data_IF_030453448756
#
_entry.id   IF_030453448756
#
_cell.length_a   1.000
_cell.length_b   1.000
_cell.length_c   1.000
_cell.angle_alpha   90.00
_cell.angle_beta   90.00
_cell.angle_gamma   90.00
#
_symmetry.space_group_name_H-M   'P 1'
#
loop_
_entity.id
_entity.type
_entity.pdbx_description
1 polymer ?
#
# COMPACT_ATOMS: atom_id res chain seq x y z
N UNK A 1 -24.77 11.06 5.00
CA UNK A 1 -23.86 10.50 4.27
C UNK A 1 -22.56 10.52 5.46
N UNK A 2 -21.87 10.97 5.77
CA UNK A 2 -20.90 10.55 6.38
C UNK A 2 -21.27 9.29 7.26
N UNK A 3 -22.54 9.29 8.45
CA UNK A 3 -22.43 7.86 9.28
C UNK A 3 -22.52 7.06 8.03
N UNK A 4 -23.24 6.95 7.09
CA UNK A 4 -23.30 5.78 5.95
C UNK A 4 -22.26 5.11 5.77
N UNK A 5 -21.16 6.37 5.12
CA UNK A 5 -19.96 5.73 5.17
C UNK A 5 -18.96 5.42 6.14
N UNK A 6 -19.48 5.51 7.06
CA UNK A 6 -18.16 5.21 8.59
C UNK A 6 -19.29 3.86 8.65
N UNK A 7 -20.51 3.38 9.16
CA UNK A 7 -21.01 2.15 9.08
C UNK A 7 -20.57 1.12 7.78
N UNK A 8 -20.31 1.48 6.57
CA UNK A 8 -20.29 1.22 5.44
C UNK A 8 -18.19 0.30 5.80
N UNK A 9 -17.44 1.48 6.03
CA UNK A 9 -16.13 0.83 6.47
C UNK A 9 -15.94 -0.01 8.00
N UNK A 10 -17.03 0.09 8.60
CA UNK A 10 -17.22 -0.65 9.91
C UNK A 10 -17.81 -1.76 9.45
N UNK A 11 -18.39 -2.01 8.68
CA UNK A 11 -19.26 -3.74 7.87
C UNK A 11 -17.75 -3.96 6.95
N UNK A 12 -17.22 -3.62 6.27
CA UNK A 12 -15.88 -4.04 6.08
C UNK A 12 -15.00 -4.34 6.58
N UNK A 13 -14.32 -3.59 7.54
CA UNK A 13 -13.53 -4.20 8.96
C UNK A 13 -13.88 -5.74 9.82
N UNK A 14 -15.54 -6.09 10.32
CA UNK A 14 -15.82 -6.61 10.59
C UNK A 14 -16.32 -7.92 9.40
N UNK A 15 -16.01 -8.14 8.55
CA UNK A 15 -15.69 -8.61 7.87
C UNK A 15 -14.41 -9.19 7.00
N UNK A 16 -13.60 -8.66 7.62
CA UNK A 16 -12.06 -8.76 6.94
C UNK A 16 -11.69 -8.22 5.61
N UNK A 17 -12.69 -7.07 4.99
CA UNK A 17 -12.35 -6.77 4.14
C UNK A 17 -11.88 -5.11 4.21
N UNK A 18 -11.31 -4.85 5.11
CA UNK A 18 -11.05 -3.27 5.11
C UNK A 18 -9.16 -4.07 5.32
N UNK A 19 -8.25 -2.75 4.58
CA UNK A 19 -6.73 -3.23 4.90
C UNK A 19 -6.54 -3.52 6.50
N UNK A 20 -5.73 -4.36 7.09
CA UNK A 20 -5.00 -4.30 8.10
C UNK A 20 -3.59 -4.60 8.49
N UNK A 21 -3.09 -4.20 8.90
CA UNK A 21 -1.88 -3.81 8.96
C UNK A 21 -1.34 -4.59 9.98
N UNK A 22 -1.69 -5.08 10.78
CA UNK A 22 -1.62 -6.03 11.61
C UNK A 22 -2.03 -7.78 11.43
N UNK A 23 -2.10 -7.97 9.99
CA UNK A 23 -2.64 -9.34 9.45
C UNK A 23 -1.21 -9.91 8.75
N UNK A 24 -1.06 -11.23 9.27
CA UNK A 24 0.28 -12.02 9.08
C UNK A 24 0.36 -12.52 7.29
N UNK A 25 -0.28 -11.92 7.29
CA UNK A 25 -0.44 -12.27 5.37
C UNK A 25 0.41 -11.23 4.21
N UNK A 26 1.13 -10.28 4.55
CA UNK A 26 2.29 -9.35 4.12
C UNK A 26 2.78 -8.41 5.27
N UNK A 27 4.27 -8.97 4.64
CA UNK A 27 4.86 -7.62 5.32
C UNK A 27 5.29 -6.63 4.35
N UNK A 28 4.65 -5.39 5.37
CA UNK A 28 4.51 -4.01 4.68
C UNK A 28 5.56 -3.38 4.63
N UNK A 29 5.90 -2.51 3.65
CA UNK A 29 6.91 -1.73 2.94
C UNK A 29 6.56 -0.33 2.60
N UNK A 30 5.53 -0.28 2.23
CA UNK A 30 4.99 1.28 2.38
C UNK A 30 3.19 1.32 1.95
N UNK A 31 2.96 1.99 2.30
CA UNK A 31 1.19 2.47 1.87
C UNK A 31 0.15 3.63 1.53
N UNK A 32 -0.08 3.69 0.71
CA UNK A 32 -0.87 4.98 0.27
C UNK A 32 -2.37 5.39 0.42
N UNK A 33 -3.15 6.36 0.89
CA UNK A 33 -4.31 6.64 0.67
C UNK A 33 -4.38 7.10 -0.19
N UNK A 34 -5.70 7.30 -1.16
CA UNK A 34 -6.23 8.54 -2.27
C UNK A 34 -7.48 8.64 -1.85
N UNK A 35 -8.09 9.72 -2.12
CA UNK A 35 -9.45 10.07 -2.11
C UNK A 35 -9.38 10.71 -3.72
N UNK A 36 -10.82 9.97 -4.19
CA UNK A 36 -11.20 10.66 -5.59
C UNK A 36 -12.93 11.49 -5.19
N UNK A 37 -12.90 12.31 -6.28
CA UNK A 37 -14.33 13.22 -6.28
C UNK A 37 -14.48 13.16 -8.07
N UNK A 38 -15.75 12.47 -8.25
CA UNK A 38 -16.57 13.24 -9.38
C UNK A 38 -17.50 13.99 -9.44
N UNK A 39 -17.54 14.94 -10.39
CA UNK A 39 -18.78 15.58 -10.43
C UNK A 39 -19.70 16.20 -9.03
N UNK A 40 -19.04 16.25 -7.97
CA UNK A 40 -19.39 16.61 -6.82
C UNK A 40 -20.21 15.99 -6.17
N UNK A 41 -20.33 14.60 -6.68
CA UNK A 41 -21.35 13.58 -6.34
C UNK A 41 -21.09 12.44 -5.72
N UNK A 42 -20.21 11.67 -6.74
CA UNK A 42 -19.13 9.95 -6.14
C UNK A 42 -17.82 10.63 -5.84
N UNK A 43 -17.67 9.36 -4.83
CA UNK A 43 -16.79 9.37 -4.57
C UNK A 43 -16.04 8.39 -4.69
N UNK A 44 -14.58 8.14 -4.33
CA UNK A 44 -13.77 6.84 -3.61
C UNK A 44 -12.60 6.85 -3.22
N UNK A 45 -12.57 5.77 -2.04
CA UNK A 45 -11.15 5.72 -1.33
C UNK A 45 -10.32 4.34 -2.22
N UNK A 46 -9.15 4.70 -2.41
CA UNK A 46 -8.26 3.29 -2.59
C UNK A 46 -7.14 3.36 -1.61
N UNK A 47 -6.92 2.49 -0.90
CA UNK A 47 -5.34 1.82 -0.38
C UNK A 47 -4.65 1.19 -1.32
N UNK A 48 -3.68 1.09 -1.22
CA UNK A 48 -2.51 0.44 -2.26
C UNK A 48 -1.58 0.23 -0.54
N UNK A 49 -1.26 -1.06 -0.43
CA UNK A 49 -0.42 -1.64 0.57
C UNK A 49 0.72 -2.97 -0.53
N UNK A 50 1.73 -2.09 -0.28
CA UNK A 50 3.14 -2.84 -1.22
C UNK A 50 3.88 -3.04 -0.29
N UNK A 51 4.03 -4.75 -0.41
CA UNK A 51 4.96 -5.31 0.44
C UNK A 51 5.62 -6.53 0.15
N UNK A 52 5.41 -8.27 0.97
CA UNK A 52 5.81 -9.16 0.49
C UNK A 52 4.54 -10.04 1.33
N UNK A 53 3.98 -10.43 0.56
CA UNK A 53 3.12 -11.90 1.33
C UNK A 53 3.56 -13.28 0.81
N UNK A 54 2.85 -14.05 0.87
CA UNK A 54 3.18 -15.76 0.74
C UNK A 54 3.40 -16.25 -0.61
N UNK A 55 2.98 -15.01 -1.91
CA UNK A 55 2.98 -15.32 -3.50
C UNK A 55 3.98 -14.32 -3.66
N UNK A 56 4.67 -13.61 -3.18
CA UNK A 56 5.86 -12.66 -3.29
C UNK A 56 5.38 -11.40 -3.43
N UNK A 57 6.06 -9.73 -3.86
CA UNK A 57 5.93 -8.84 -3.73
C UNK A 57 4.30 -8.87 -4.92
N UNK A 58 3.73 -7.96 -4.26
CA UNK A 58 2.89 -7.17 -4.63
C UNK A 58 2.20 -5.54 -4.00
N UNK A 59 1.38 -5.09 -5.02
CA UNK A 59 0.11 -4.13 -4.18
C UNK A 59 -0.72 -5.13 -4.31
N UNK A 60 -1.55 -4.75 -2.80
CA UNK A 60 -2.85 -4.81 -2.50
C UNK A 60 -3.61 -3.65 -2.33
N UNK A 61 -4.48 -3.41 -3.12
CA UNK A 61 -5.46 -2.44 -3.73
C UNK A 61 -6.85 -2.07 -3.33
N UNK A 62 -7.03 -2.33 -2.31
CA UNK A 62 -8.78 -1.77 -2.38
C UNK A 62 -9.68 -0.69 -2.24
N UNK A 63 -10.20 -0.74 -3.09
CA UNK A 63 -11.45 0.22 -3.28
C UNK A 63 -12.75 0.29 -2.92
N UNK A 64 -13.25 1.35 -2.02
CA UNK A 64 -14.59 2.10 -1.95
C UNK A 64 -15.06 2.93 -2.08
N UNK A 65 -16.43 2.92 -2.51
CA UNK A 65 -17.08 4.12 -3.01
C UNK A 65 -18.26 3.91 -2.61
N UNK A 66 -19.69 4.85 -3.59
CA UNK A 66 -20.92 4.03 -3.38
C UNK A 66 -21.38 3.46 -3.83
N UNK A 67 -21.16 2.42 -4.58
CA UNK A 67 -21.59 1.34 -5.58
C UNK A 67 -20.65 0.20 -5.89
N UNK A 68 -19.18 0.75 -5.28
CA UNK A 68 -18.10 0.13 -5.74
C UNK A 68 -17.43 -0.53 -4.51
N UNK A 69 -16.67 -2.14 -4.89
CA UNK A 69 -16.48 -2.51 -3.65
C UNK A 69 -15.35 -3.71 -3.81
N UNK A 70 -14.17 -3.71 -4.00
CA UNK A 70 -13.01 -4.32 -4.72
C UNK A 70 -12.02 -4.41 -4.02
N UNK A 71 -11.38 -5.47 -4.46
CA UNK A 71 -9.65 -5.93 -3.76
C UNK A 71 -8.98 -6.44 -5.05
N UNK A 72 -7.80 -6.18 -5.35
CA UNK A 72 -6.89 -6.69 -6.37
C UNK A 72 -5.67 -6.72 -5.99
N UNK A 73 -5.25 -7.82 -5.97
CA UNK A 73 -3.64 -8.22 -5.86
C UNK A 73 -2.68 -7.69 -7.15
N UNK A 74 -2.07 -6.99 -7.26
CA UNK A 74 -0.87 -6.80 -8.40
C UNK A 74 0.06 -7.22 -7.97
N UNK A 75 0.73 -8.63 -8.72
CA UNK A 75 1.86 -9.27 -8.11
C UNK A 75 3.00 -9.24 -9.61
N UNK A 76 3.04 -8.09 -10.36
CA UNK A 76 3.73 -8.16 -11.58
C UNK A 76 4.63 -6.63 -11.44
N UNK A 77 3.95 -5.50 -10.42
CA UNK A 77 4.65 -4.41 -10.03
C UNK A 77 6.62 -4.40 -9.29
N UNK A 78 6.61 -6.02 -9.74
CA UNK A 78 8.64 -5.80 -9.74
C UNK A 78 8.67 -7.29 -10.79
N UNK A 79 9.42 -6.78 -11.26
CA UNK A 79 10.21 -7.84 -12.10
C UNK A 79 11.43 -8.15 -12.29
N UNK A 80 12.41 -9.42 -13.07
CA UNK A 80 13.73 -9.28 -13.14
C UNK A 80 13.98 -8.47 -14.47
N UNK A 81 13.19 -8.94 -15.64
CA UNK A 81 13.76 -8.22 -16.52
C UNK A 81 12.13 -8.13 -17.70
N UNK A 82 12.31 -8.01 -19.02
CA UNK A 82 11.45 -7.43 -19.74
C UNK A 82 10.75 -9.02 -20.00
N UNK A 83 9.29 -9.22 -19.50
CA UNK A 83 8.80 -10.67 -19.98
C UNK A 83 9.49 -11.83 -18.74
N UNK A 84 10.61 -11.33 -17.69
CA UNK A 84 10.46 -12.26 -16.55
C UNK A 84 10.13 -11.41 -15.10
N UNK A 85 9.01 -12.35 -14.45
CA UNK A 85 8.11 -11.83 -13.27
C UNK A 85 9.21 -12.79 -11.97
N UNK A 86 9.15 -13.47 -12.52
CA UNK A 86 10.11 -14.61 -11.44
C UNK A 86 11.15 -13.84 -10.46
N UNK A 87 10.71 -13.41 -9.37
CA UNK A 87 11.90 -12.93 -8.22
C UNK A 87 12.36 -13.90 -7.65
N UNK A 88 11.87 -15.10 -7.62
CA UNK A 88 12.19 -16.38 -6.82
C UNK A 88 12.52 -17.52 -7.80
N UNK A 89 13.74 -18.36 -7.54
CA UNK A 89 14.50 -19.03 -8.15
C UNK A 89 13.54 -20.45 -7.96
N UNK A 90 13.82 -21.70 -8.57
CA UNK A 90 12.85 -23.62 -8.02
C UNK A 90 12.62 -23.61 -7.44
N UNK A 91 13.87 -23.07 -6.27
CA UNK A 91 14.00 -23.86 -5.14
C UNK A 91 13.40 -22.66 -3.98
N UNK A 92 12.79 -21.37 -4.54
CA UNK A 92 11.68 -20.72 -3.53
C UNK A 92 13.18 -19.89 -3.53
N UNK A 93 14.29 -19.53 -3.50
CA UNK A 93 15.29 -18.25 -2.97
C UNK A 93 15.18 -16.99 -3.90
N UNK A 94 15.23 -16.27 -3.27
CA UNK A 94 15.10 -14.71 -3.94
C UNK A 94 16.20 -14.31 -4.73
N UNK A 95 16.35 -14.04 -5.82
CA UNK A 95 17.01 -13.78 -7.15
C UNK A 95 17.70 -12.76 -7.16
N UNK A 96 17.35 -11.32 -6.80
CA UNK A 96 17.85 -10.01 -6.88
C UNK A 96 18.53 -9.90 -5.61
N UNK A 97 19.68 -9.10 -6.45
CA UNK A 97 21.00 -9.02 -4.96
C UNK A 97 20.44 -7.65 -4.56
N UNK A 98 19.91 -7.60 -3.12
CA UNK A 98 19.50 -6.64 -2.70
C UNK A 98 20.46 -5.30 -2.48
N UNK A 99 22.09 -5.54 -2.84
CA UNK A 99 22.68 -4.78 -2.33
C UNK A 99 23.03 -4.10 -3.84
N UNK A 100 23.72 -4.71 -4.83
CA UNK A 100 23.97 -4.22 -6.22
C UNK A 100 22.90 -5.12 -7.35
N UNK A 101 22.13 -4.27 -8.50
CA UNK A 101 21.53 -5.06 -9.71
C UNK A 101 20.89 -3.75 -10.52
N UNK A 102 19.99 -4.91 -11.26
CA UNK A 102 18.47 -3.82 -11.48
C UNK A 102 17.58 -5.05 -11.48
N UNK A 103 16.75 -4.30 -11.16
CA UNK A 103 15.15 -4.81 -11.64
C UNK A 103 14.63 -3.81 -12.76
N UNK A 104 12.96 -4.32 -13.05
CA UNK A 104 12.12 -3.40 -13.44
C UNK A 104 10.84 -3.42 -12.99
N UNK A 105 10.57 -2.00 -12.20
CA UNK A 105 9.18 -1.45 -11.45
C UNK A 105 8.01 -1.00 -12.41
N UNK A 106 6.92 -1.54 -12.67
CA UNK A 106 5.87 -1.20 -13.70
C UNK A 106 6.46 -0.96 -14.96
N UNK A 107 7.11 -1.48 -15.86
CA UNK A 107 7.69 -1.27 -17.42
C UNK A 107 9.25 0.01 -17.12
N UNK A 108 9.37 0.22 -16.18
CA UNK A 108 10.84 1.28 -15.64
C UNK A 108 11.87 0.17 -15.38
N UNK A 109 13.28 0.13 -15.72
CA UNK A 109 13.97 -0.48 -15.66
C UNK A 109 14.67 0.40 -14.44
N UNK A 110 15.47 0.06 -13.22
CA UNK A 110 15.46 0.27 -12.35
C UNK A 110 16.67 0.17 -11.67
N UNK A 111 17.98 0.62 -11.73
CA UNK A 111 19.24 0.06 -11.26
C UNK A 111 19.86 0.76 -9.74
N UNK A 112 20.15 -0.02 -9.01
CA UNK A 112 20.35 0.50 -7.45
C UNK A 112 21.36 0.00 -6.99
N UNK A 113 21.80 0.59 -6.25
CA UNK A 113 23.90 0.22 -5.26
C UNK A 113 23.20 0.94 -4.13
N UNK A 114 22.86 -0.45 -3.57
CA UNK A 114 22.39 -0.30 -2.06
C UNK A 114 23.86 -0.61 -1.14
N UNK A 115 24.13 0.45 -0.14
CA UNK A 115 24.81 -0.58 0.72
C UNK A 115 24.28 -1.11 2.40
N UNK A 116 25.51 -1.90 3.18
CA UNK A 116 24.72 -2.18 4.19
C UNK A 116 24.84 -0.76 5.46
N UNK A 117 25.43 0.06 4.85
CA UNK A 117 25.13 0.93 5.91
C UNK A 117 23.90 1.98 5.75
N UNK A 118 23.06 1.85 4.14
CA UNK A 118 22.15 2.18 4.07
C UNK A 118 20.85 1.82 4.76
N UNK A 119 20.55 0.66 5.03
CA UNK A 119 20.06 -0.55 5.60
C UNK A 119 20.07 0.22 6.75
N UNK A 120 20.99 0.15 7.37
CA UNK A 120 21.08 0.43 8.67
C UNK A 120 20.21 1.78 9.05
N UNK A 121 20.79 2.84 7.90
CA UNK A 121 20.28 4.24 7.96
C UNK A 121 19.04 4.58 8.03
N UNK A 122 18.33 3.53 7.29
CA UNK A 122 17.09 3.49 6.78
C UNK A 122 16.74 2.57 8.06
N UNK A 123 16.65 2.07 9.25
CA UNK A 123 16.14 0.97 10.16
C UNK A 123 15.76 -0.14 9.73
N UNK A 124 16.54 -0.93 8.44
CA UNK A 124 16.49 -2.09 8.23
C UNK A 124 17.72 -2.76 8.52
N UNK A 125 17.11 -4.13 9.54
CA UNK A 125 18.14 -4.84 9.68
C UNK A 125 18.13 -6.27 9.44
N UNK A 126 19.41 -6.78 7.96
CA UNK A 126 19.27 -7.84 7.59
C UNK A 126 19.68 -8.70 8.28
N UNK A 127 18.41 -9.71 8.65
CA UNK A 127 18.88 -10.64 9.68
C UNK A 127 19.33 -12.58 9.06
N UNK A 128 18.03 -12.47 8.01
CA UNK A 128 18.22 -13.96 7.28
C UNK A 128 18.31 -13.41 5.92
N UNK A 129 18.52 -14.15 5.13
CA UNK A 129 18.19 -14.61 3.03
C UNK A 129 16.58 -14.67 3.16
N UNK A 130 16.12 -15.08 3.83
CA UNK A 130 14.64 -15.75 3.68
C UNK A 130 13.68 -14.55 3.96
N UNK A 131 14.10 -13.20 4.45
CA UNK A 131 13.33 -12.11 3.97
C UNK A 131 13.74 -10.99 3.44
N UNK A 132 14.98 -11.61 2.61
CA UNK A 132 15.49 -10.63 1.92
C UNK A 132 14.53 -9.50 1.00
N UNK A 133 13.30 -10.36 0.48
CA UNK A 133 12.07 -9.57 -0.66
C UNK A 133 11.68 -8.30 0.51
N UNK A 134 11.37 -8.87 2.14
CA UNK A 134 10.56 -7.97 2.96
C UNK A 134 12.05 -6.79 2.79
N UNK A 135 13.15 -7.04 3.32
CA UNK A 135 14.42 -5.54 3.57
C UNK A 135 14.49 -4.90 2.19
N UNK A 136 14.59 -5.98 1.23
CA UNK A 136 14.24 -5.10 -0.30
C UNK A 136 13.51 -4.20 -0.61
N UNK A 137 12.27 -4.56 -0.50
CA UNK A 137 10.65 -3.69 -1.15
C UNK A 137 11.03 -2.70 0.03
N UNK A 138 11.17 -2.64 1.29
CA UNK A 138 11.29 -1.52 2.25
C UNK A 138 12.65 -0.54 2.02
N UNK A 139 13.60 -1.04 1.57
CA UNK A 139 14.65 -0.32 0.85
C UNK A 139 14.54 0.96 -0.38
N UNK A 140 13.46 0.14 -1.40
CA UNK A 140 13.18 0.73 -2.40
C UNK A 140 12.29 2.06 -2.42
N UNK A 141 10.85 1.36 -0.78
CA UNK A 141 10.10 2.37 -0.68
C UNK A 141 11.30 3.66 -0.37
N UNK A 142 12.63 3.20 0.37
CA UNK A 142 13.17 4.68 0.95
C UNK A 142 13.85 5.59 -0.25
N UNK A 143 14.25 4.85 -1.71
CA UNK A 143 14.46 5.43 -2.84
C UNK A 143 12.69 6.37 -3.50
N UNK A 144 13.12 7.58 -3.46
CA UNK A 144 11.72 8.65 -4.24
C UNK A 144 11.27 7.44 -5.38
N UNK A 145 12.50 7.20 -6.78
CA UNK A 145 12.46 7.14 -7.98
C UNK A 145 11.42 5.72 -7.34
N UNK A 146 12.16 5.13 -7.09
CA UNK A 146 11.52 3.21 -6.77
C UNK A 146 10.28 3.40 -5.97
N UNK A 147 9.80 4.51 -5.02
CA UNK A 147 8.66 4.31 -4.21
C UNK A 147 7.68 4.90 -5.58
N UNK A 148 7.32 5.89 -6.34
CA UNK A 148 6.25 6.19 -6.46
C UNK A 148 6.33 5.34 -8.03
N UNK A 149 7.11 4.62 -8.59
CA UNK A 149 6.79 3.84 -9.35
C UNK A 149 5.97 2.22 -9.27
N UNK A 150 5.83 2.22 -7.85
CA UNK A 150 5.25 0.99 -7.22
C UNK A 150 3.81 1.26 -6.92
N UNK A 151 3.57 2.33 -7.39
CA UNK A 151 1.71 2.71 -7.17
C UNK A 151 1.36 2.76 -8.86
N UNK A 152 -0.02 1.94 -8.63
CA UNK A 152 -0.72 2.77 -9.35
C UNK A 152 -1.07 3.84 -9.64
N UNK A 153 -0.90 4.34 -10.61
CA UNK A 153 -1.80 5.81 -11.14
C UNK A 153 -2.98 6.02 -11.38
N UNK A 154 -3.47 7.24 -11.20
CA UNK A 154 -4.93 7.32 -11.27
C UNK A 154 -5.45 7.05 -12.75
N UNK A 155 -4.89 7.04 -13.35
CA UNK A 155 -5.43 5.76 -14.95
C UNK A 155 -5.73 4.57 -14.84
N UNK A 156 -4.59 3.75 -13.90
CA UNK A 156 -4.64 2.29 -13.88
C UNK A 156 -5.55 1.94 -13.26
N UNK A 157 -6.12 2.64 -11.83
CA UNK A 157 -7.40 2.60 -10.81
C UNK A 157 -8.56 2.68 -11.84
N UNK A 158 -8.44 3.69 -12.49
CA UNK A 158 -10.18 3.92 -13.23
C UNK A 158 -9.88 3.41 -14.11
N UNK A 159 -9.36 2.75 -15.07
CA UNK A 159 -9.38 1.52 -15.94
C UNK A 159 -10.04 0.30 -15.74
N UNK A 160 -8.97 -0.18 -14.52
CA UNK A 160 -9.27 -1.60 -13.70
C UNK A 160 -10.57 -1.77 -13.18
N UNK A 161 -11.21 -0.90 -12.63
CA UNK A 161 -12.30 -0.57 -12.05
C UNK A 161 -13.39 -0.07 -12.93
N UNK A 162 -13.50 0.00 -14.57
CA UNK A 162 -14.29 0.87 -15.62
C UNK A 162 -15.46 1.69 -14.85
N UNK A 163 -14.44 2.65 -14.28
CA UNK A 163 -14.54 3.85 -13.69
C UNK A 163 -14.80 4.89 -14.79
N UNK A 164 -15.41 5.27 -15.51
CA UNK A 164 -15.69 6.52 -16.19
C UNK A 164 -15.90 7.72 -15.88
N UNK A 165 -15.55 8.58 -16.44
CA UNK A 165 -15.81 10.54 -16.52
C UNK A 165 -14.72 10.88 -15.92
N UNK A 166 -14.87 12.18 -15.74
CA UNK A 166 -13.51 13.38 -15.05
C UNK A 166 -13.39 12.87 -13.64
N UNK A 167 -12.85 11.97 -13.13
CA UNK A 167 -12.60 11.77 -11.41
C UNK A 167 -11.24 12.66 -11.49
N UNK A 168 -11.41 13.36 -10.13
CA UNK A 168 -10.48 14.04 -9.75
C UNK A 168 -9.59 13.29 -8.39
N UNK A 169 -8.19 13.30 -8.22
CA UNK A 169 -7.52 13.20 -7.49
C UNK A 169 -7.40 14.46 -5.84
N UNK A 170 -8.36 14.25 -5.10
CA UNK A 170 -8.67 15.03 -3.87
C UNK A 170 -7.87 15.37 -2.78
N UNK A 171 -7.45 14.29 -2.69
CA UNK A 171 -6.23 14.03 -1.45
C UNK A 171 -5.76 12.84 -1.68
N UNK A 172 -4.37 12.68 -1.42
CA UNK A 172 -3.51 11.49 -0.82
C UNK A 172 -2.21 11.73 0.19
N UNK A 173 -2.17 10.68 0.86
CA UNK A 173 -1.24 10.80 1.82
C UNK A 173 -0.59 9.15 2.37
N UNK A 174 0.02 9.21 2.44
CA UNK A 174 1.59 7.95 2.81
C UNK A 174 1.20 7.74 4.76
N UNK A 175 0.73 8.63 4.96
CA UNK A 175 0.83 8.98 6.55
C UNK A 175 -0.53 9.13 7.29
N UNK A 176 -1.36 8.26 7.79
CA UNK A 176 -2.02 8.81 8.72
C UNK A 176 -2.12 7.69 10.20
N UNK A 177 -2.94 7.69 10.66
CA UNK A 177 -3.78 7.06 11.79
C UNK A 177 -4.29 5.64 11.49
N UNK A 178 -4.06 4.26 11.06
CA UNK A 178 -4.79 3.31 10.75
C UNK A 178 -5.03 2.85 12.04
N UNK A 179 -6.23 2.00 11.94
CA UNK A 179 -6.77 1.54 12.80
C UNK A 179 -6.27 0.60 13.22
N UNK A 180 -6.37 -0.12 14.45
CA UNK A 180 -5.12 -1.13 15.57
C UNK A 180 -6.88 -1.95 16.38
N UNK A 181 -7.01 -1.74 17.47
CA UNK A 181 -8.27 -2.57 17.87
C UNK A 181 -9.73 -1.83 17.50
N UNK A 182 -9.53 -0.53 17.30
CA UNK A 182 -10.74 0.50 17.02
C UNK A 182 -11.23 0.11 16.01
N UNK A 183 -12.85 0.98 15.81
CA UNK A 183 -13.51 0.64 14.48
C UNK A 183 -13.07 1.76 13.56
N UNK A 184 -13.61 1.60 12.28
CA UNK A 184 -12.58 2.66 11.60
C UNK A 184 -13.75 3.54 11.99
N UNK A 185 -14.91 3.64 12.19
CA UNK A 185 -15.86 4.94 12.54
C UNK A 185 -15.62 5.82 13.75
N UNK A 186 -14.39 5.14 14.71
CA UNK A 186 -14.06 5.37 15.83
C UNK A 186 -12.73 6.35 15.75
N UNK A 187 -12.37 6.09 14.69
CA UNK A 187 -10.75 6.70 13.96
C UNK A 187 -11.01 8.24 13.68
N UNK A 188 -9.83 9.27 13.82
CA UNK A 188 -10.11 10.51 14.01
C UNK A 188 -9.93 10.67 11.97
N UNK A 189 -9.09 9.70 11.38
CA UNK A 189 -8.32 9.93 10.00
C UNK A 189 -9.95 9.44 9.65
N UNK A 190 -10.24 8.57 9.30
CA UNK A 190 -11.60 7.96 8.86
C UNK A 190 -12.50 8.67 9.18
N UNK A 191 -13.26 9.54 10.46
CA UNK A 191 -14.05 10.44 10.53
C UNK A 191 -14.09 11.55 10.26
N UNK A 192 -13.04 12.22 9.89
CA UNK A 192 -12.66 13.59 8.79
C UNK A 192 -12.62 12.93 7.47
N UNK A 193 -11.67 11.63 7.32
CA UNK A 193 -12.17 11.17 5.68
C UNK A 193 -14.11 11.24 4.88
N UNK A 194 -14.71 10.76 6.09
CA UNK A 194 -15.75 10.56 5.61
C UNK A 194 -16.72 12.19 5.84
N UNK A 195 -16.18 12.90 6.60
CA UNK A 195 -16.44 14.35 6.68
C UNK A 195 -16.32 15.41 5.44
N UNK A 196 -15.02 15.18 5.09
CA UNK A 196 -14.28 15.41 3.81
C UNK A 196 -15.29 15.27 2.58
N UNK A 197 -15.68 13.84 2.36
CA UNK A 197 -16.36 13.16 1.62
C UNK A 197 -18.12 14.11 1.83
N UNK A 198 -18.25 14.46 2.78
CA UNK A 198 -19.74 15.08 3.07
C UNK A 198 -19.52 16.80 2.41
N UNK A 199 -18.36 17.01 2.71
CA UNK A 199 -18.42 18.63 2.56
C UNK A 199 -18.08 19.01 1.33
N UNK A 200 -17.35 17.85 0.55
CA UNK A 200 -16.75 18.27 -0.80
C UNK A 200 -15.39 19.13 -0.30
N UNK A 201 -14.52 18.60 1.06
CA UNK A 201 -13.11 19.92 1.15
C UNK A 201 -12.48 18.67 1.72
N UNK A 202 -11.65 18.28 1.26
CA UNK A 202 -9.92 17.20 1.29
C UNK A 202 -9.61 18.18 2.64
N UNK A 203 -9.85 19.57 2.89
CA UNK A 203 -8.77 20.24 3.54
C UNK A 203 -9.03 20.15 4.73
N UNK A 204 -9.90 19.48 5.21
CA UNK A 204 -10.04 19.08 6.59
C UNK A 204 -9.93 17.49 7.16
N UNK A 205 -9.25 16.85 6.46
CA UNK A 205 -8.91 15.69 6.75
C UNK A 205 -7.48 15.95 7.72
N UNK A 206 -7.86 15.41 8.98
CA UNK A 206 -6.96 14.91 10.13
C UNK A 206 -5.55 14.42 10.07
N UNK A 207 -4.60 14.76 9.72
CA UNK A 207 -3.40 13.77 10.00
C UNK A 207 -2.06 13.82 10.96
N UNK A 208 -2.96 13.32 11.94
CA UNK A 208 -2.23 13.07 13.57
C UNK A 208 -1.78 11.67 13.68
N UNK A 209 -0.95 11.54 14.51
CA UNK A 209 -0.27 10.46 15.19
C UNK A 209 -0.43 9.29 13.88
N UNK A 210 0.40 9.54 12.86
CA UNK A 210 0.74 8.23 11.70
C UNK A 210 1.40 7.17 12.48
N UNK A 211 0.63 6.64 12.17
CA UNK A 211 1.49 4.59 12.59
C UNK A 211 1.42 3.69 11.10
N UNK A 212 1.16 4.06 10.00
CA UNK A 212 1.33 3.78 9.19
C UNK A 212 2.71 3.20 8.13
N UNK A 213 3.80 3.71 8.82
CA UNK A 213 5.02 3.28 8.45
C UNK A 213 5.48 2.00 8.92
N UNK A 214 6.17 1.46 8.12
CA UNK A 214 6.60 -0.13 8.55
C UNK A 214 6.89 -0.50 9.78
N UNK A 215 7.67 0.09 9.82
CA UNK A 215 8.50 0.38 11.34
C UNK A 215 7.75 -0.46 12.85
N UNK A 216 5.93 0.47 12.49
CA UNK A 216 5.14 0.04 14.00
C UNK A 216 4.65 -1.16 13.69
N UNK A 217 5.00 -1.55 12.63
CA UNK A 217 4.06 -3.27 12.10
C UNK A 217 4.93 -4.26 12.07
N UNK A 218 6.19 -4.52 12.40
CA UNK A 218 7.52 -5.40 12.28
C UNK A 218 7.16 -6.32 12.89
N UNK A 219 6.25 -6.39 14.55
CA UNK A 219 6.08 -7.69 14.49
C UNK A 219 4.70 -8.38 13.80
N UNK A 220 4.40 -7.99 13.23
CA UNK A 220 3.59 -9.46 12.19
C UNK A 220 4.26 -9.63 10.54
N UNK A 221 5.30 -9.42 11.04
CA UNK A 221 6.31 -9.60 10.01
C UNK A 221 6.50 -11.20 10.17
N UNK A 222 6.34 -11.96 8.67
CA UNK A 222 6.39 -13.47 8.75
C UNK A 222 7.51 -13.58 9.64
N UNK A 223 8.92 -12.95 9.45
CA UNK A 223 10.13 -13.15 9.92
C UNK A 223 9.78 -13.46 12.14
N UNK A 224 9.20 -12.71 12.24
CA UNK A 224 8.74 -12.23 13.68
C UNK A 224 7.28 -13.77 14.34
N UNK A 225 6.55 -13.99 13.15
CA UNK A 225 5.43 -14.63 13.56
C UNK A 225 6.26 -16.32 13.63
N UNK A 226 5.64 -16.43 15.27
CA UNK A 226 6.29 -18.00 15.76
C UNK A 226 5.18 -18.97 15.49
#
# INVERSE_FOLDING_TARGET
MQKDILKLLDKKQSNYEFPAFDNDYMDISQVKFSLFFKENKDWLMVFQVVGVGSLGVCNDIQVYGDRINHSIGDDGILQLNDGEYELFDGEGEFMPNIYNDSVKIRDHHFEYEFTEEDYVNNGIEVKTTDSYPTYFMRMLATNNEARNLLWWSKEEILEEFDLEGNWEVAYETEEWKHVEDEKVSENEFFQSVAAAIEKKDPSIIVKKDANTHWKNWVEFDYENSY
#
